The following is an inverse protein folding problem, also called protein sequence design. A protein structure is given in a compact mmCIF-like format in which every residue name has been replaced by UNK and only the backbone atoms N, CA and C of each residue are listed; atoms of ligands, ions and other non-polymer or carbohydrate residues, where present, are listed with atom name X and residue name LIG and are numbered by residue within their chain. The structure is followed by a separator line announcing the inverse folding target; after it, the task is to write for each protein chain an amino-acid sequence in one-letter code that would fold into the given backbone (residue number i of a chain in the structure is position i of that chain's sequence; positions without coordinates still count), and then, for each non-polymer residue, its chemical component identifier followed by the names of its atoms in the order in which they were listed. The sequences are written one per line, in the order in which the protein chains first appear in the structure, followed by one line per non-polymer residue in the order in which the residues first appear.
data_IF_182127210581
#
_entry.id   IF_182127210581
#
_cell.length_a   1.000
_cell.length_b   1.000
_cell.length_c   1.000
_cell.angle_alpha   90.00
_cell.angle_beta   90.00
_cell.angle_gamma   90.00
#
_symmetry.space_group_name_H-M   'P 1'
#
loop_
_entity.id
_entity.type
_entity.pdbx_description
1 polymer ?
#
# COMPACT_ATOMS: atom_id res chain seq x y z
N UNK A 1 -63.53 -34.52 18.25
CA UNK A 1 -62.81 -35.07 17.55
C UNK A 1 -62.51 -34.35 16.67
N UNK A 2 -63.20 -33.72 15.74
CA UNK A 2 -63.19 -32.60 14.65
C UNK A 2 -62.06 -31.34 15.22
N UNK A 3 -62.26 -30.83 16.18
CA UNK A 3 -61.41 -29.57 16.95
C UNK A 3 -59.76 -30.14 16.85
N UNK A 4 -59.57 -31.25 17.08
CA UNK A 4 -58.26 -32.30 17.52
C UNK A 4 -57.61 -32.19 15.81
N UNK A 5 -58.43 -33.04 14.88
CA UNK A 5 -58.11 -32.66 13.69
C UNK A 5 -58.03 -31.48 12.84
N UNK A 6 -58.75 -30.68 12.99
CA UNK A 6 -58.39 -29.12 12.36
C UNK A 6 -57.10 -28.91 12.95
N UNK A 7 -56.92 -28.70 14.28
CA UNK A 7 -55.59 -28.33 15.19
C UNK A 7 -54.78 -28.87 14.53
N UNK A 8 -54.60 -30.18 14.47
CA UNK A 8 -53.71 -30.65 13.58
C UNK A 8 -53.02 -30.38 12.02
N UNK A 9 -54.07 -30.21 11.12
CA UNK A 9 -53.94 -29.56 9.89
C UNK A 9 -53.11 -28.55 9.85
N UNK A 10 -53.64 -27.45 11.13
CA UNK A 10 -53.00 -26.06 11.41
C UNK A 10 -51.69 -26.10 11.60
N UNK A 11 -51.37 -27.27 12.53
CA UNK A 11 -49.68 -27.36 12.77
C UNK A 11 -48.64 -28.23 11.47
N UNK A 12 -49.66 -28.63 10.80
CA UNK A 12 -48.97 -29.15 9.93
C UNK A 12 -48.57 -28.04 8.37
N UNK A 13 -50.50 -27.41 8.16
CA UNK A 13 -49.80 -26.21 7.24
C UNK A 13 -49.22 -25.60 7.94
N UNK A 14 -48.87 -25.22 9.16
CA UNK A 14 -47.85 -24.17 9.90
C UNK A 14 -46.14 -24.38 9.41
N UNK A 15 -46.30 -25.83 9.90
CA UNK A 15 -45.02 -26.51 9.42
C UNK A 15 -44.81 -26.41 7.98
N UNK A 16 -45.10 -26.68 7.05
CA UNK A 16 -45.22 -26.49 5.69
C UNK A 16 -44.14 -25.18 5.04
N UNK A 17 -45.51 -23.91 5.63
CA UNK A 17 -45.56 -22.24 5.32
C UNK A 17 -44.27 -22.31 6.31
N UNK A 18 -43.82 -22.85 7.05
CA UNK A 18 -42.35 -22.08 7.51
C UNK A 18 -40.56 -23.01 6.64
N UNK A 19 -41.25 -23.83 6.09
CA UNK A 19 -40.21 -24.68 5.05
C UNK A 19 -39.99 -23.82 4.02
N UNK A 20 -41.06 -23.77 3.38
CA UNK A 20 -41.55 -22.72 2.22
C UNK A 20 -40.62 -21.33 2.44
N UNK A 21 -41.23 -20.90 3.81
CA UNK A 21 -40.23 -19.36 3.75
C UNK A 21 -38.57 -19.74 4.22
N UNK A 22 -38.66 -20.61 4.58
CA UNK A 22 -37.05 -21.34 4.68
C UNK A 22 -36.51 -21.23 3.35
N UNK A 23 -36.96 -22.12 2.38
CA UNK A 23 -36.81 -22.57 1.08
C UNK A 23 -36.12 -21.32 0.06
N UNK A 24 -37.77 -19.78 0.64
CA UNK A 24 -37.10 -19.06 -0.68
C UNK A 24 -36.62 -17.81 -0.28
N UNK A 25 -36.39 -17.74 1.32
CA UNK A 25 -35.10 -16.99 2.01
C UNK A 25 -33.78 -17.19 1.75
N UNK A 26 -33.33 -18.63 1.38
CA UNK A 26 -32.29 -19.65 0.84
C UNK A 26 -32.31 -19.15 -0.19
N UNK A 27 -33.38 -19.22 -1.06
CA UNK A 27 -32.68 -19.12 -2.70
C UNK A 27 -33.09 -17.17 -2.70
N UNK A 28 -33.39 -16.46 -1.84
CA UNK A 28 -33.27 -15.10 -1.71
C UNK A 28 -31.66 -14.92 -1.49
N UNK A 29 -31.21 -15.42 -0.43
CA UNK A 29 -29.94 -15.37 -0.07
C UNK A 29 -28.60 -15.93 -0.92
N UNK A 30 -28.71 -16.75 -2.06
CA UNK A 30 -27.83 -17.46 -2.72
C UNK A 30 -28.13 -16.32 -4.14
N UNK A 31 -28.82 -15.03 -4.64
CA UNK A 31 -28.68 -14.22 -5.34
C UNK A 31 -28.58 -12.87 -4.93
N UNK A 32 -28.93 -12.73 -3.63
CA UNK A 32 -28.87 -11.16 -3.19
C UNK A 32 -28.41 -11.11 -1.56
N UNK A 33 -27.61 -9.97 -1.45
CA UNK A 33 -26.69 -9.52 -0.39
C UNK A 33 -27.93 -8.55 -0.38
N UNK A 34 -28.17 -9.39 1.29
CA UNK A 34 -29.79 -8.76 2.09
C UNK A 34 -28.92 -7.15 3.16
N UNK A 35 -27.50 -8.25 4.14
CA UNK A 35 -26.95 -7.15 4.78
C UNK A 35 -25.33 -7.27 4.81
N UNK A 36 -24.38 -6.57 5.00
CA UNK A 36 -23.03 -6.65 5.37
C UNK A 36 -22.42 -6.33 6.58
N UNK A 37 -23.18 -6.09 7.68
CA UNK A 37 -22.85 -5.70 8.81
C UNK A 37 -23.37 -4.58 9.39
N UNK A 38 -22.94 -4.31 10.87
CA UNK A 38 -23.29 -2.84 11.38
C UNK A 38 -22.77 -1.76 10.69
N UNK A 39 -22.97 -0.45 10.62
CA UNK A 39 -22.47 0.37 10.14
C UNK A 39 -22.24 0.24 8.50
N UNK A 40 -22.61 -0.74 7.86
CA UNK A 40 -22.70 -0.65 6.40
C UNK A 40 -24.06 -0.35 6.05
N UNK A 41 -24.37 0.47 5.25
CA UNK A 41 -25.61 0.99 4.29
C UNK A 41 -25.16 0.22 2.89
N UNK A 42 -26.08 -0.76 2.39
CA UNK A 42 -26.57 -1.62 1.26
C UNK A 42 -27.66 -1.76 0.46
N UNK A 43 -28.15 -1.39 -0.19
CA UNK A 43 -29.18 -1.84 -1.19
C UNK A 43 -28.52 -2.94 -2.12
N UNK A 44 -29.21 -3.88 -2.36
CA UNK A 44 -28.93 -4.83 -3.40
C UNK A 44 -29.88 -4.24 -4.60
N UNK A 45 -29.92 -3.30 -5.63
CA UNK A 45 -30.40 -2.75 -6.58
C UNK A 45 -29.50 -3.10 -7.96
N UNK A 46 -29.67 -3.54 -8.58
CA UNK A 46 -30.00 -3.32 -10.23
C UNK A 46 -30.50 -2.20 -10.93
N UNK A 47 -29.24 -1.43 -11.58
CA UNK A 47 -29.45 0.21 -11.73
C UNK A 47 -28.97 1.13 -11.07
N UNK A 48 -28.89 2.86 -11.53
CA UNK A 48 -28.66 3.59 -11.47
C UNK A 48 -28.88 3.99 -9.36
N UNK A 49 -28.33 3.82 -8.79
CA UNK A 49 -28.57 4.26 -7.29
C UNK A 49 -28.27 6.01 -7.21
N UNK A 50 -28.59 6.72 -5.99
CA UNK A 50 -28.83 7.98 -5.62
C UNK A 50 -27.87 8.37 -5.58
N UNK A 51 -26.41 7.71 -5.11
CA UNK A 51 -25.46 8.11 -5.14
C UNK A 51 -24.00 7.63 -5.91
N UNK A 52 -24.95 7.48 -7.15
CA UNK A 52 -24.09 7.30 -8.78
C UNK A 52 -23.23 8.68 -8.73
N UNK A 53 -22.28 8.86 -9.65
CA UNK A 53 -22.20 10.06 -9.73
C UNK A 53 -22.25 10.03 -11.41
N UNK A 54 -22.38 11.30 -12.08
CA UNK A 54 -22.92 11.43 -13.48
C UNK A 54 -21.97 10.82 -14.52
N UNK A 55 -22.56 10.41 -15.28
CA UNK A 55 -21.50 9.93 -16.68
C UNK A 55 -20.93 8.86 -16.31
N UNK A 56 -21.81 7.63 -15.26
CA UNK A 56 -20.44 6.84 -14.77
C UNK A 56 -20.07 5.93 -15.85
N UNK A 57 -21.23 5.33 -16.59
CA UNK A 57 -20.70 4.56 -17.68
C UNK A 57 -19.26 4.85 -18.68
N UNK A 58 -19.26 6.38 -19.15
CA UNK A 58 -18.29 7.31 -19.63
C UNK A 58 -16.82 7.43 -18.72
N UNK A 59 -17.02 7.72 -17.72
CA UNK A 59 -16.06 7.31 -16.30
C UNK A 59 -15.34 6.37 -16.06
N UNK A 60 -16.25 4.78 -16.38
CA UNK A 60 -15.42 3.55 -16.58
C UNK A 60 -14.70 3.95 -18.01
N UNK A 61 -15.75 3.46 -19.11
CA UNK A 61 -15.24 3.10 -20.51
C UNK A 61 -14.30 4.55 -20.17
N UNK A 62 -13.52 5.76 -20.01
CA UNK A 62 -12.55 6.09 -20.43
C UNK A 62 -11.26 5.91 -19.61
N UNK A 63 -11.60 5.01 -18.35
CA UNK A 63 -10.55 4.43 -17.75
C UNK A 63 -10.41 3.21 -17.85
N UNK A 64 -10.71 2.69 -18.96
CA UNK A 64 -10.97 1.11 -19.21
C UNK A 64 -11.16 0.22 -18.18
N UNK A 65 -12.36 0.66 -16.79
CA UNK A 65 -12.60 -0.39 -16.07
C UNK A 65 -13.96 -0.78 -16.70
N UNK A 66 -14.27 -2.29 -16.08
CA UNK A 66 -14.78 -3.11 -16.18
C UNK A 66 -16.92 -2.55 -15.54
N UNK A 67 -17.72 -2.76 -16.51
CA UNK A 67 -18.69 -2.50 -16.54
C UNK A 67 -19.07 -3.52 -14.83
N UNK A 68 -19.58 -2.81 -14.23
CA UNK A 68 -19.60 -3.51 -12.85
C UNK A 68 -21.23 -2.72 -12.41
N UNK A 69 -22.88 -3.10 -12.72
CA UNK A 69 -23.47 -2.38 -12.19
C UNK A 69 -24.80 -3.02 -11.07
N UNK A 70 -23.95 -4.31 -10.73
CA UNK A 70 -24.80 -5.17 -9.69
C UNK A 70 -23.52 -5.86 -8.79
N UNK A 71 -24.00 -6.52 -7.60
CA UNK A 71 -23.21 -7.62 -6.94
C UNK A 71 -23.33 -8.45 -7.42
N UNK A 72 -24.28 -9.16 -8.23
CA UNK A 72 -24.30 -10.24 -9.51
C UNK A 72 -22.68 -9.96 -10.38
N UNK A 73 -22.88 -9.12 -11.29
CA UNK A 73 -21.77 -8.79 -12.26
C UNK A 73 -20.14 -9.38 -11.47
N UNK A 74 -20.08 -7.93 -10.41
CA UNK A 74 -18.95 -8.06 -9.51
C UNK A 74 -18.32 -9.72 -9.13
N UNK A 75 -19.68 -10.36 -8.49
CA UNK A 75 -19.43 -11.76 -7.91
C UNK A 75 -19.28 -12.74 -9.25
N UNK A 76 -19.42 -12.43 -10.48
CA UNK A 76 -19.16 -12.90 -11.22
C UNK A 76 -17.90 -12.87 -11.85
N UNK A 77 -17.41 -11.45 -12.34
CA UNK A 77 -16.14 -10.89 -12.43
C UNK A 77 -15.10 -11.32 -11.51
N UNK A 78 -15.47 -11.45 -10.20
CA UNK A 78 -14.11 -12.54 -8.85
C UNK A 78 -13.81 -13.92 -9.10
N UNK A 79 -15.12 -14.69 -9.81
CA UNK A 79 -15.10 -15.94 -10.17
C UNK A 79 -15.32 -16.64 -8.30
N UNK A 80 -16.83 -15.76 -7.72
CA UNK A 80 -17.25 -15.72 -6.42
C UNK A 80 -19.16 -16.13 -6.65
N UNK A 81 -19.43 -16.60 -5.79
CA UNK A 81 -20.97 -17.01 -5.64
C UNK A 81 -21.25 -15.59 -4.75
N UNK A 82 -22.19 -14.94 -5.01
CA UNK A 82 -23.11 -14.19 -4.04
C UNK A 82 -22.96 -14.50 -2.08
N UNK A 83 -23.27 -15.44 -1.95
CA UNK A 83 -22.95 -15.54 -0.81
C UNK A 83 -21.02 -15.74 -0.72
N UNK A 84 -20.42 -16.43 -1.19
CA UNK A 84 -19.59 -15.77 -1.01
C UNK A 84 -18.70 -14.75 -1.07
N UNK A 85 -19.45 -13.81 -1.77
CA UNK A 85 -18.81 -12.33 -2.13
C UNK A 85 -19.23 -11.56 -0.70
N UNK A 86 -20.55 -11.85 -0.21
CA UNK A 86 -20.83 -10.99 1.05
C UNK A 86 -19.96 -12.02 1.64
N UNK A 87 -19.76 -13.48 2.25
CA UNK A 87 -19.43 -13.62 4.00
C UNK A 87 -17.74 -13.15 3.73
N UNK A 88 -17.13 -12.34 2.20
CA UNK A 88 -15.68 -11.96 2.27
C UNK A 88 -16.13 -10.52 2.70
N UNK A 89 -16.74 -9.55 2.18
CA UNK A 89 -17.17 -8.34 2.15
C UNK A 89 -18.23 -7.84 3.66
N UNK A 90 -18.64 -9.02 4.55
CA UNK A 90 -19.57 -8.80 5.89
C UNK A 90 -18.37 -8.46 6.66
N UNK A 91 -18.94 -7.12 7.25
CA UNK A 91 -18.31 -6.43 8.74
C UNK A 91 -18.76 -7.25 9.68
N UNK A 92 -17.62 -7.41 10.34
CA UNK A 92 -18.17 -8.61 11.83
C UNK A 92 -17.39 -7.16 13.25
N UNK A 93 -17.95 -7.15 14.27
CA UNK A 93 -18.10 -6.88 14.72
C UNK A 93 -16.69 -7.78 16.12
N UNK A 94 -17.54 -8.51 16.41
CA UNK A 94 -16.67 -10.16 16.96
C UNK A 94 -17.21 -11.20 16.06
N UNK A 95 -16.03 -11.52 15.77
CA UNK A 95 -15.85 -13.24 15.05
C UNK A 95 -14.67 -14.62 15.43
N UNK A 96 -15.27 -15.65 15.39
CA UNK A 96 -14.26 -17.05 15.62
C UNK A 96 -13.34 -16.86 14.71
N UNK A 97 -13.10 -16.26 12.89
CA UNK A 97 -12.30 -16.02 12.08
C UNK A 97 -12.03 -14.62 11.90
N UNK A 98 -11.29 -14.99 10.98
CA UNK A 98 -10.91 -13.64 9.68
C UNK A 98 -10.40 -13.64 8.89
N UNK A 99 -10.35 -13.15 7.72
CA UNK A 99 -9.87 -13.29 6.19
C UNK A 99 -8.58 -12.90 6.22
N UNK A 100 -7.83 -12.15 7.42
CA UNK A 100 -6.56 -12.14 7.41
C UNK A 100 -5.81 -13.16 8.04
N UNK A 101 -4.31 -13.30 7.47
CA UNK A 101 -3.22 -13.21 8.81
C UNK A 101 -2.05 -12.47 9.51
N UNK A 102 -2.09 -12.14 10.48
CA UNK A 102 -1.52 -11.26 11.48
C UNK A 102 -0.43 -11.50 12.06
N UNK A 103 0.72 -10.94 11.98
CA UNK A 103 1.78 -10.71 12.80
C UNK A 103 2.70 -9.52 13.11
N UNK A 104 3.49 -9.27 14.10
CA UNK A 104 4.56 -8.00 14.15
C UNK A 104 5.32 -8.74 13.71
N UNK A 105 6.30 -7.40 12.87
CA UNK A 105 7.20 -7.09 12.48
C UNK A 105 8.48 -5.81 13.09
N UNK A 106 9.32 -6.33 13.91
CA UNK A 106 9.69 -4.93 14.83
C UNK A 106 9.84 -3.84 13.44
N UNK A 107 9.95 -2.87 14.10
CA UNK A 107 10.22 -1.35 13.72
C UNK A 107 11.88 -1.10 13.77
N UNK A 108 12.64 -0.50 13.53
CA UNK A 108 14.02 0.12 13.36
C UNK A 108 13.99 0.60 15.10
N UNK A 109 13.40 1.42 15.22
CA UNK A 109 12.57 1.67 17.11
C UNK A 109 12.44 1.00 17.74
N UNK A 110 12.61 -0.53 17.36
CA UNK A 110 12.22 -1.41 18.28
C UNK A 110 10.93 -1.70 18.27
N UNK A 111 9.49 -0.56 17.90
CA UNK A 111 8.07 -0.89 18.42
C UNK A 111 7.13 -1.98 17.29
N UNK A 112 6.58 -2.61 17.75
CA UNK A 112 5.99 -3.30 16.84
C UNK A 112 4.84 -2.89 15.46
N UNK A 113 5.29 -3.24 14.29
CA UNK A 113 4.34 -3.72 12.84
C UNK A 113 3.54 -4.18 12.87
N UNK A 114 2.31 -4.34 13.09
CA UNK A 114 1.20 -5.03 12.83
C UNK A 114 1.47 -5.28 11.24
N UNK A 115 1.34 -6.52 10.73
CA UNK A 115 1.26 -6.50 9.49
C UNK A 115 -0.08 -7.63 9.28
N UNK A 116 -0.71 -7.33 8.27
CA UNK A 116 -2.08 -7.59 7.78
C UNK A 116 -2.48 -8.57 6.55
N UNK A 117 -1.80 -9.70 6.02
CA UNK A 117 -1.96 -10.57 4.76
C UNK A 117 -3.62 -10.86 4.80
N UNK A 118 -4.17 -11.19 3.16
CA UNK A 118 -5.44 -11.31 3.22
C UNK A 118 -4.85 -12.57 2.98
N UNK A 119 -6.09 -13.50 3.43
CA UNK A 119 -6.01 -15.26 2.96
C UNK A 119 -5.84 -15.75 1.60
N UNK A 120 -5.90 -16.50 0.87
CA UNK A 120 -5.83 -16.92 -0.20
C UNK A 120 -6.99 -16.62 -1.09
N UNK A 121 -8.62 -16.99 -0.32
CA UNK A 121 -9.74 -16.65 -1.37
C UNK A 121 -9.60 -15.24 -1.64
N UNK A 122 -9.54 -14.24 -0.23
CA UNK A 122 -9.63 -12.82 -0.60
C UNK A 122 -8.46 -12.15 -1.02
N UNK A 123 -7.49 -12.60 -1.35
CA UNK A 123 -5.90 -12.20 -2.06
C UNK A 123 -6.01 -12.69 -3.57
N UNK A 124 -7.18 -13.30 -3.63
CA UNK A 124 -7.66 -13.53 -5.39
C UNK A 124 -8.08 -12.62 -5.72
N UNK A 125 -9.26 -12.17 -4.96
CA UNK A 125 -10.56 -11.21 -5.15
C UNK A 125 -9.74 -9.66 -5.44
N UNK A 126 -8.89 -9.44 -4.24
CA UNK A 126 -8.26 -8.22 -4.36
C UNK A 126 -7.33 -8.40 -5.66
N UNK A 127 -6.36 -9.08 -5.60
CA UNK A 127 -5.43 -9.42 -6.96
C UNK A 127 -6.14 -8.75 -8.51
N UNK A 128 -7.88 -9.20 -8.04
CA UNK A 128 -8.56 -9.07 -9.80
C UNK A 128 -8.89 -7.64 -9.39
N UNK A 129 -8.86 -7.19 -8.28
CA UNK A 129 -9.50 -5.78 -8.09
C UNK A 129 -8.47 -4.93 -8.34
N UNK A 130 -7.21 -5.22 -8.06
CA UNK A 130 -6.05 -4.62 -7.98
C UNK A 130 -5.79 -3.98 -10.05
N UNK A 131 -5.54 -5.29 -10.70
CA UNK A 131 -5.49 -5.37 -11.94
C UNK A 131 -6.56 -4.65 -13.01
N UNK A 132 -7.65 -4.80 -12.48
CA UNK A 132 -8.93 -4.43 -13.09
C UNK A 132 -9.48 -3.20 -12.88
N UNK A 133 -9.16 -2.56 -11.45
CA UNK A 133 -9.84 -1.30 -11.27
C UNK A 133 -8.59 -0.36 -10.63
N UNK A 134 -8.31 -0.98 -9.87
CA UNK A 134 -7.16 0.19 -8.92
C UNK A 134 -5.52 0.59 -9.78
N UNK A 135 -4.83 -0.42 -10.39
CA UNK A 135 -4.20 0.06 -11.55
C UNK A 135 -4.48 1.05 -12.44
N UNK A 136 -5.65 0.54 -13.03
CA UNK A 136 -5.60 1.89 -14.15
C UNK A 136 -6.50 3.44 -13.31
N UNK A 137 -6.60 3.54 -12.14
CA UNK A 137 -6.95 4.68 -11.40
C UNK A 137 -5.86 5.82 -11.94
N UNK A 138 -5.75 7.22 -12.14
CA UNK A 138 -5.07 7.92 -12.35
C UNK A 138 -3.74 8.15 -11.24
N UNK A 139 -2.71 8.22 -11.24
CA UNK A 139 -1.76 8.65 -9.96
C UNK A 139 -0.80 10.09 -10.68
N UNK A 140 -0.16 11.01 -9.66
CA UNK A 140 0.62 12.34 -10.10
C UNK A 140 1.89 11.38 -10.33
N UNK A 141 2.47 11.78 -11.18
CA UNK A 141 3.66 11.90 -11.51
C UNK A 141 4.76 11.94 -10.69
N UNK A 142 4.22 12.46 -9.33
CA UNK A 142 5.41 12.81 -7.95
C UNK A 142 5.52 11.90 -6.97
N UNK A 143 4.23 10.43 -7.62
CA UNK A 143 4.67 9.41 -6.98
C UNK A 143 5.87 8.32 -7.11
N UNK A 144 6.11 7.48 -6.71
CA UNK A 144 7.64 6.75 -7.07
C UNK A 144 7.29 5.59 -6.01
N UNK A 145 6.61 5.52 -4.96
CA UNK A 145 6.30 4.25 -3.94
C UNK A 145 5.34 3.41 -4.96
N UNK A 146 5.87 2.13 -4.75
CA UNK A 146 4.79 1.13 -5.56
C UNK A 146 3.98 1.28 -6.68
N UNK A 147 4.88 1.97 -7.57
CA UNK A 147 4.75 2.00 -9.29
C UNK A 147 5.58 0.87 -10.02
N UNK A 148 4.78 0.69 -11.22
CA UNK A 148 5.73 0.19 -12.22
C UNK A 148 6.71 1.16 -12.69
N UNK A 149 8.11 0.56 -12.74
CA UNK A 149 9.41 1.24 -13.12
C UNK A 149 9.62 2.23 -12.55
N UNK A 150 9.25 2.69 -11.11
CA UNK A 150 9.60 3.09 -10.53
C UNK A 150 10.48 2.75 -9.50
N UNK A 151 11.29 3.48 -8.56
CA UNK A 151 12.02 2.74 -7.63
C UNK A 151 12.31 3.73 -6.50
N UNK A 152 13.01 2.77 -5.23
CA UNK A 152 13.67 4.07 -4.15
C UNK A 152 14.83 4.79 -4.91
N UNK A 153 15.63 4.42 -6.03
CA UNK A 153 16.46 4.67 -6.78
C UNK A 153 16.02 5.89 -8.03
N UNK A 154 14.73 6.23 -8.96
CA UNK A 154 14.45 7.31 -9.39
C UNK A 154 13.46 8.10 -8.03
N UNK A 155 13.39 7.73 -7.49
CA UNK A 155 12.82 8.76 -6.09
C UNK A 155 13.88 9.39 -5.42
N UNK A 156 15.46 9.11 -5.08
CA UNK A 156 16.37 9.23 -4.72
C UNK A 156 17.33 10.20 -5.84
N UNK A 157 17.00 9.92 -7.30
CA UNK A 157 18.03 10.78 -8.09
C UNK A 157 17.19 11.80 -8.36
N UNK A 158 16.10 11.90 -8.46
CA UNK A 158 15.03 12.87 -8.22
C UNK A 158 15.60 14.42 -7.82
N UNK A 159 16.43 13.84 -6.66
CA UNK A 159 16.45 15.12 -5.49
C UNK A 159 18.46 15.05 -5.05
N UNK A 160 18.74 14.63 -6.54
CA UNK A 160 20.52 14.64 -6.96
C UNK A 160 21.47 16.27 -6.79
N UNK A 161 22.01 16.15 -6.11
CA UNK A 161 23.18 17.35 -5.87
C UNK A 161 22.17 18.59 -5.00
N UNK A 162 21.12 18.22 -4.21
CA UNK A 162 20.36 20.01 -3.73
C UNK A 162 21.17 20.12 -2.68
N UNK A 163 20.83 21.23 -2.69
CA UNK A 163 21.70 21.91 -1.02
C UNK A 163 20.62 21.77 0.04
N UNK A 164 19.46 21.65 -0.16
CA UNK A 164 18.66 21.34 0.79
C UNK A 164 17.66 20.19 0.67
N UNK A 165 17.61 19.20 1.35
CA UNK A 165 16.56 18.02 1.54
C UNK A 165 15.73 18.54 2.74
N UNK A 166 14.42 18.43 2.63
CA UNK A 166 13.02 18.25 3.24
C UNK A 166 12.55 16.98 3.41
N UNK A 167 12.40 16.02 4.53
CA UNK A 167 11.38 15.02 4.21
C UNK A 167 10.62 15.25 5.57
N UNK A 168 9.44 15.02 5.19
CA UNK A 168 8.02 14.70 5.81
C UNK A 168 7.49 13.70 5.91
N UNK A 169 6.98 13.00 6.99
CA UNK A 169 6.79 11.48 7.08
C UNK A 169 4.87 11.46 7.56
N UNK A 170 4.17 11.21 6.96
CA UNK A 170 2.03 11.04 7.31
C UNK A 170 2.12 9.92 8.22
N UNK A 171 1.53 10.52 9.44
CA UNK A 171 1.19 9.74 10.51
C UNK A 171 0.30 8.69 10.55
N UNK A 172 0.10 7.41 10.62
CA UNK A 172 -0.99 6.37 10.56
C UNK A 172 -1.47 6.76 8.91
N UNK A 173 -0.34 6.53 8.07
CA UNK A 173 -0.55 6.93 6.63
C UNK A 173 -2.08 5.70 6.43
N UNK A 174 -1.36 4.14 6.29
CA UNK A 174 -2.77 2.96 5.84
C UNK A 174 -4.09 3.07 6.87
N UNK A 175 -4.19 3.76 8.16
CA UNK A 175 -5.14 3.42 8.86
C UNK A 175 -5.88 4.78 8.55
N UNK A 176 -5.56 5.96 7.51
CA UNK A 176 -6.01 7.35 7.61
C UNK A 176 -7.11 6.94 6.19
N UNK A 177 -6.89 5.45 5.87
CA UNK A 177 -7.60 5.41 4.87
C UNK A 177 -8.83 4.10 4.96
N UNK A 178 -9.80 4.80 5.07
CA UNK A 178 -10.87 4.45 5.65
C UNK A 178 -11.85 3.50 4.29
N UNK A 179 -12.55 2.69 4.59
CA UNK A 179 -13.50 1.88 3.52
C UNK A 179 -14.68 2.73 3.03
N UNK A 180 -14.17 3.92 3.70
CA UNK A 180 -15.25 4.96 2.86
C UNK A 180 -14.81 5.83 1.99
N UNK A 181 -13.52 5.96 2.19
CA UNK A 181 -13.06 6.78 1.32
C UNK A 181 -12.53 5.62 -0.27
N UNK A 182 -12.20 4.81 -0.07
CA UNK A 182 -11.98 3.69 -0.82
C UNK A 182 -13.26 3.74 -1.62
N UNK A 183 -14.11 3.60 -1.15
CA UNK A 183 -15.56 3.34 -1.84
C UNK A 183 -15.82 4.59 -2.78
N UNK A 184 -15.49 5.87 -1.87
CA UNK A 184 -15.50 7.26 -2.78
C UNK A 184 -14.71 7.31 -3.91
N UNK A 185 -13.28 7.07 -3.38
CA UNK A 185 -12.61 6.82 -4.95
C UNK A 185 -13.19 5.91 -5.85
N UNK A 186 -13.61 4.36 -6.03
CA UNK A 186 -13.94 3.72 -7.33
C UNK A 186 -15.35 4.16 -7.67
N UNK A 187 -16.35 5.12 -6.61
CA UNK A 187 -17.22 6.00 -7.27
C UNK A 187 -17.01 7.29 -8.23
N UNK A 188 -16.00 7.92 -7.93
CA UNK A 188 -15.26 8.98 -8.59
C UNK A 188 -15.01 8.34 -10.01
N UNK A 189 -14.19 7.06 -9.79
CA UNK A 189 -13.75 6.33 -11.33
C UNK A 189 -14.86 6.01 -11.78
N UNK A 190 -15.79 5.61 -11.59
CA UNK A 190 -17.20 5.38 -12.40
C UNK A 190 -17.24 3.97 -12.17
N UNK A 191 -17.42 3.40 -10.83
CA UNK A 191 -18.03 2.34 -10.34
C UNK A 191 -19.20 2.56 -9.55
N UNK A 192 -20.39 1.76 -9.76
CA UNK A 192 -21.51 1.83 -9.46
C UNK A 192 -21.46 1.67 -7.57
N UNK A 193 -22.45 2.38 -6.95
CA UNK A 193 -22.90 2.43 -5.71
C UNK A 193 -22.06 0.85 -4.59
N UNK A 194 -22.92 -0.07 -5.29
CA UNK A 194 -23.18 -1.46 -4.71
C UNK A 194 -21.66 -2.73 -5.26
N UNK A 195 -21.27 -2.64 -6.14
CA UNK A 195 -20.29 -2.63 -6.13
C UNK A 195 -18.34 -1.91 -5.34
N UNK A 196 -18.77 -0.85 -5.67
CA UNK A 196 -17.75 0.01 -4.84
C UNK A 196 -17.35 -0.11 -3.62
N UNK A 197 -18.83 -0.73 -3.13
CA UNK A 197 -18.78 -0.69 -1.75
C UNK A 197 -18.49 -2.33 -0.65
N UNK A 198 -18.66 -2.88 -1.83
CA UNK A 198 -18.35 -4.29 -2.18
C UNK A 198 -16.68 -4.85 -2.14
N UNK A 199 -16.31 -3.91 -2.96
CA UNK A 199 -14.62 -3.63 -3.36
C UNK A 199 -13.99 -2.80 -2.05
N UNK A 200 -14.77 -2.15 -1.69
CA UNK A 200 -14.53 -1.40 -0.70
C UNK A 200 -14.10 -2.11 0.35
N UNK A 201 -15.03 -3.09 0.97
CA UNK A 201 -15.06 -3.92 2.43
C UNK A 201 -13.93 -5.09 1.49
N UNK A 202 -13.75 -5.62 0.42
CA UNK A 202 -12.67 -6.58 0.28
C UNK A 202 -11.68 -6.22 0.53
N UNK A 203 -11.22 -4.90 0.17
CA UNK A 203 -10.12 -4.28 0.11
C UNK A 203 -9.53 -3.46 1.39
N UNK A 204 -10.11 -4.04 2.38
CA UNK A 204 -9.85 -3.20 3.68
C UNK A 204 -10.31 -3.92 4.88
N UNK A 205 -9.38 -3.52 6.39
CA UNK A 205 -9.92 -4.90 7.04
C UNK A 205 -10.23 -3.98 8.52
N UNK A 206 -10.74 -4.66 9.37
CA UNK A 206 -10.84 -3.58 11.11
C UNK A 206 -9.30 -4.09 11.73
N UNK A 207 -9.19 -3.15 12.51
CA UNK A 207 -7.95 -3.54 13.43
C UNK A 207 -8.65 -4.59 14.49
N UNK A 208 -7.84 -5.53 15.05
CA UNK A 208 -7.96 -6.15 15.81
C UNK A 208 -7.78 -6.70 17.03
N UNK A 209 -7.83 -7.33 18.13
CA UNK A 209 -7.57 -7.97 19.04
C UNK A 209 -8.06 -9.50 19.16
N UNK A 210 -6.77 -10.16 19.74
CA UNK A 210 -6.84 -11.39 19.63
C UNK A 210 -7.45 -11.61 20.84
N UNK A 211 -8.34 -12.10 21.33
CA UNK A 211 -9.12 -12.57 22.75
C UNK A 211 -9.45 -13.99 22.72
N UNK A 212 -8.82 -14.91 24.16
CA UNK A 212 -9.26 -16.12 24.53
C UNK A 212 -10.40 -15.72 25.61
N UNK A 213 -12.08 -16.17 25.07
CA UNK A 213 -13.10 -16.24 25.44
C UNK A 213 -13.78 -17.67 25.38
N UNK A 214 -14.26 -17.97 26.83
CA UNK A 214 -15.00 -19.69 27.26
C UNK A 214 -14.48 -20.43 25.99
N UNK A 215 -13.10 -20.48 26.02
CA UNK A 215 -12.47 -21.58 25.35
C UNK A 215 -12.19 -21.17 23.57
N UNK A 216 -12.65 -20.54 22.97
CA UNK A 216 -13.15 -19.78 21.72
C UNK A 216 -11.78 -18.81 21.51
N UNK A 217 -10.92 -18.63 20.43
CA UNK A 217 -10.21 -17.46 20.19
C UNK A 217 -11.23 -16.80 19.20
N UNK A 218 -11.44 -15.72 19.90
CA UNK A 218 -12.36 -14.23 19.25
C UNK A 218 -11.41 -13.32 18.66
N UNK A 219 -11.61 -12.36 17.61
CA UNK A 219 -11.14 -11.54 16.87
C UNK A 219 -12.07 -10.47 16.75
N UNK A 220 -11.36 -9.39 18.16
CA UNK A 220 -12.48 -8.28 18.43
C UNK A 220 -12.07 -7.03 17.51
N UNK A 221 -13.19 -6.47 16.98
CA UNK A 221 -12.74 -4.99 15.85
C UNK A 221 -12.12 -4.04 16.97
N UNK A 222 -11.34 -3.43 16.86
CA UNK A 222 -11.06 -2.42 17.71
C UNK A 222 -11.09 -1.21 17.11
N UNK A 223 -11.57 -0.79 15.98
CA UNK A 223 -11.60 0.33 15.08
C UNK A 223 -12.25 0.40 13.87
N UNK A 224 -12.59 0.85 13.06
CA UNK A 224 -13.33 0.97 11.45
C UNK A 224 -12.24 0.37 10.56
N UNK A 225 -12.81 -0.76 9.38
CA UNK A 225 -12.00 -0.97 8.07
C UNK A 225 -11.64 0.64 7.29
N UNK A 226 -9.92 -0.09 7.59
CA UNK A 226 -9.06 1.00 7.02
C UNK A 226 -8.30 -0.10 5.94
N UNK A 227 -7.33 0.57 4.58
CA UNK A 227 -6.24 -0.20 4.33
C UNK A 227 -5.42 -1.01 5.57
N UNK A 228 -5.17 -2.52 4.75
CA UNK A 228 -3.79 -2.83 5.85
C UNK A 228 -2.80 -3.16 5.07
N UNK A 229 -2.20 -3.22 6.08
CA UNK A 229 -0.74 -3.44 5.52
C UNK A 229 -0.23 -4.61 5.55
N UNK A 230 0.05 -4.93 4.04
CA UNK A 230 -0.31 -6.30 3.50
C UNK A 230 -1.07 -7.03 2.37
N UNK A 231 -2.22 -6.23 2.11
CA UNK A 231 -2.75 -6.90 0.89
C UNK A 231 -2.42 -6.00 -0.26
N UNK A 232 -2.72 -6.72 -1.24
CA UNK A 232 -2.04 -6.14 -3.18
C UNK A 232 -2.88 -4.99 -2.88
N UNK A 233 -3.37 -4.67 -2.41
CA UNK A 233 -4.58 -3.44 -2.96
C UNK A 233 -3.90 -2.15 -2.62
N UNK A 234 -3.75 -2.14 -1.37
CA UNK A 234 -3.07 -0.67 -0.21
C UNK A 234 -2.45 0.00 -1.09
N UNK A 235 -1.00 -0.85 -1.57
CA UNK A 235 -0.08 0.34 -2.34
C UNK A 235 -1.17 1.54 -3.35
N UNK A 236 -1.89 0.51 -4.29
CA UNK A 236 -2.01 1.59 -5.42
C UNK A 236 -3.42 2.14 -5.41
N UNK A 237 -4.04 1.57 -4.30
CA UNK A 237 -5.44 2.54 -3.50
C UNK A 237 -4.44 3.63 -2.64
N UNK A 238 -3.27 3.48 -1.98
CA UNK A 238 -2.83 5.00 -1.35
C UNK A 238 -2.66 5.83 -2.65
N UNK A 239 -1.74 5.81 -3.60
CA UNK A 239 -1.35 6.13 -4.60
C UNK A 239 -2.58 7.04 -5.23
N UNK A 240 -3.68 6.76 -5.58
CA UNK A 240 -5.16 6.80 -6.21
C UNK A 240 -5.66 8.30 -5.43
N UNK A 241 -5.49 7.60 -4.17
CA UNK A 241 -6.38 8.47 -3.23
C UNK A 241 -5.26 10.11 -2.96
N UNK A 242 -3.99 9.55 -3.04
CA UNK A 242 -2.96 10.50 -3.08
C UNK A 242 -3.11 11.80 -4.13
N UNK A 243 -3.42 11.39 -5.49
CA UNK A 243 -3.85 12.21 -6.38
C UNK A 243 -3.65 13.87 -6.17
N UNK A 244 -5.18 14.01 -5.74
CA UNK A 244 -5.54 15.92 -5.37
C UNK A 244 -4.54 16.06 -3.85
N UNK A 245 -3.73 15.30 -2.91
CA UNK A 245 -2.71 15.74 -2.37
C UNK A 245 -1.45 15.97 -3.22
N UNK A 246 -1.01 15.61 -4.28
CA UNK A 246 0.24 15.57 -4.96
C UNK A 246 0.11 16.40 -5.68
N UNK A 247 -0.87 16.59 -6.22
CA UNK A 247 -1.18 18.00 -7.31
C UNK A 247 -1.39 19.34 -6.23
N UNK A 248 -1.42 19.09 -5.13
CA UNK A 248 -1.55 20.69 -4.56
C UNK A 248 -0.03 20.52 -3.82
N UNK A 249 0.36 19.63 -3.23
CA UNK A 249 1.38 19.48 -2.72
C UNK A 249 2.79 20.04 -3.92
N UNK A 250 2.80 19.71 -4.82
CA UNK A 250 3.33 19.56 -6.36
C UNK A 250 3.26 21.28 -6.78
N UNK A 251 1.97 22.05 -6.52
CA UNK A 251 2.20 23.21 -6.62
C UNK A 251 2.56 24.13 -5.57
N UNK A 252 2.86 23.88 -4.54
CA UNK A 252 3.56 24.55 -2.81
C UNK A 252 4.71 24.41 -3.43
N UNK A 253 5.34 23.33 -3.62
CA UNK A 253 6.83 22.97 -4.24
C UNK A 253 7.68 23.92 -5.36
N UNK A 254 7.03 23.69 -6.70
CA UNK A 254 6.63 25.02 -7.61
C UNK A 254 7.13 26.40 -7.31
N UNK A 255 6.03 26.83 -6.13
CA UNK A 255 5.74 28.18 -5.90
C UNK A 255 7.24 28.71 -5.26
N UNK A 256 7.65 27.72 -4.40
CA UNK A 256 8.30 27.59 -3.13
C UNK A 256 9.94 27.14 -3.95
N UNK A 257 10.14 27.18 -5.06
CA UNK A 257 11.53 26.42 -5.53
C UNK A 257 11.59 25.11 -5.18
N UNK A 258 10.85 24.05 -4.83
CA UNK A 258 11.17 22.95 -4.84
C UNK A 258 10.97 22.37 -5.21
N UNK A 259 11.67 20.74 -5.85
CA UNK A 259 11.38 19.58 -6.39
C UNK A 259 10.52 18.56 -5.15
N UNK A 260 9.87 17.87 -5.56
CA UNK A 260 8.59 17.15 -5.14
C UNK A 260 8.82 16.05 -5.56
N UNK A 261 8.70 14.34 -4.33
CA UNK A 261 8.32 13.20 -4.97
C UNK A 261 7.83 12.58 -3.64
N UNK A 262 6.82 11.55 -3.96
CA UNK A 262 6.32 10.89 -2.85
C UNK A 262 6.31 9.56 -2.94
N UNK A 263 7.05 8.60 -1.70
CA UNK A 263 7.38 7.55 -1.68
C UNK A 263 6.67 7.13 -0.80
N UNK A 264 5.15 6.40 -0.92
CA UNK A 264 4.37 5.83 0.32
C UNK A 264 4.19 6.97 0.59
N UNK A 265 4.25 6.65 2.29
CA UNK A 265 3.72 8.23 3.38
C UNK A 265 4.80 9.19 3.20
N UNK A 266 6.04 8.83 2.81
CA UNK A 266 7.22 9.48 2.73
C UNK A 266 7.42 10.90 1.58
N UNK A 267 7.45 11.93 2.08
CA UNK A 267 7.39 13.29 1.38
C UNK A 267 8.49 13.64 1.28
N UNK A 268 8.85 14.26 0.12
CA UNK A 268 10.96 14.14 -0.22
C UNK A 268 10.57 15.85 -1.11
N UNK A 269 11.22 16.75 -0.11
CA UNK A 269 11.67 18.04 -1.01
C UNK A 269 12.72 18.31 -1.04
N UNK A 270 13.38 18.62 -2.37
CA UNK A 270 15.20 19.32 -2.80
C UNK A 270 14.75 20.47 -3.09
N UNK A 271 15.49 21.67 -2.66
CA UNK A 271 15.88 22.46 -3.03
C UNK A 271 17.04 22.75 -3.49
N UNK A 272 17.37 23.57 -4.15
CA UNK A 272 18.63 24.13 -4.83
C UNK A 272 18.92 25.42 -5.32
N UNK A 273 19.60 26.19 -5.10
CA UNK A 273 19.85 27.72 -4.66
C UNK A 273 20.18 28.01 -6.44
N UNK A 274 19.33 28.89 -6.91
CA UNK A 274 19.65 29.38 -8.16
C UNK A 274 20.87 29.97 -8.39
N UNK A 275 21.90 29.50 -9.55
CA UNK A 275 23.32 30.12 -9.55
C UNK A 275 23.42 31.90 -9.92
N UNK A 276 23.93 32.35 -8.89
CA UNK A 276 24.01 34.04 -9.41
C UNK A 276 24.44 34.19 -10.53
N UNK A 277 24.19 34.95 -11.39
CA UNK A 277 25.00 35.37 -13.08
C UNK A 277 26.12 35.59 -12.24
N UNK A 278 27.26 34.73 -13.27
CA UNK A 278 28.90 35.45 -12.57
C UNK A 278 28.98 36.61 -13.64
N UNK A 279 28.46 38.22 -12.87
CA UNK A 279 28.17 39.45 -13.20
C UNK A 279 29.13 39.37 -12.12
N UNK A 280 30.29 40.05 -12.51
CA UNK A 280 31.04 40.90 -12.05
C UNK A 280 30.80 41.95 -11.56
N UNK A 281 30.78 41.84 -10.32
CA UNK A 281 30.09 43.31 -9.20
C UNK A 281 28.87 42.36 -8.00
N UNK A 282 28.58 41.14 -8.17
CA UNK A 282 27.42 41.09 -7.20
C UNK A 282 28.39 39.89 -6.21
N UNK A 283 29.40 40.03 -6.04
CA UNK A 283 30.02 38.93 -5.06
C UNK A 283 29.82 38.56 -3.97
N UNK A 284 28.71 39.32 -3.27
CA UNK A 284 28.41 39.61 -1.91
C UNK A 284 27.18 39.09 -1.76
N UNK A 285 26.00 39.11 -2.36
CA UNK A 285 25.02 38.77 -2.21
C UNK A 285 24.63 37.04 -1.63
N UNK A 286 23.89 37.12 -0.28
CA UNK A 286 23.89 36.07 0.70
C UNK A 286 23.16 34.69 -0.47
N UNK A 287 23.29 33.64 -0.54
CA UNK A 287 22.45 32.92 -1.51
C UNK A 287 21.53 32.54 -0.99
N UNK A 288 20.32 32.46 -1.53
CA UNK A 288 18.88 32.50 -1.22
C UNK A 288 18.66 31.14 -0.16
N UNK A 289 18.50 30.79 0.92
CA UNK A 289 18.42 29.69 1.44
C UNK A 289 16.58 29.25 1.38
N UNK A 290 16.48 28.21 1.27
CA UNK A 290 15.78 27.22 1.14
C UNK A 290 14.25 27.84 2.10
N UNK A 291 13.23 28.09 1.47
CA UNK A 291 11.86 29.24 2.71
C UNK A 291 11.35 27.40 3.48
N UNK A 292 12.11 27.07 4.45
CA UNK A 292 11.78 25.45 4.92
C UNK A 292 10.62 26.17 5.99
N UNK A 293 10.51 26.64 6.48
CA UNK A 293 9.37 27.26 7.42
C UNK A 293 7.88 27.62 6.43
N UNK A 294 8.06 28.39 5.39
CA UNK A 294 6.97 28.11 4.26
C UNK A 294 6.37 26.74 3.99
N UNK A 295 7.01 26.25 3.82
CA UNK A 295 6.76 24.69 3.09
C UNK A 295 6.14 23.68 4.17
N UNK A 296 6.87 23.78 5.48
CA UNK A 296 6.68 23.06 6.48
C UNK A 296 4.81 23.41 6.84
N UNK A 297 4.59 24.95 6.89
CA UNK A 297 3.20 25.28 7.13
C UNK A 297 2.07 24.71 6.20
N UNK A 298 2.35 25.19 4.97
CA UNK A 298 1.71 24.76 3.51
C UNK A 298 1.48 23.28 3.07
N UNK A 299 2.64 22.50 3.53
CA UNK A 299 2.58 21.06 3.41
C UNK A 299 1.46 20.34 5.00
N UNK A 300 1.86 21.41 5.71
CA UNK A 300 0.57 20.87 7.58
C UNK A 300 -0.80 20.90 6.58
N UNK A 301 -0.97 22.26 6.02
CA UNK A 301 -2.52 22.80 5.83
C UNK A 301 -3.52 22.22 4.67
N UNK A 302 -2.54 21.32 3.79
CA UNK A 302 -2.65 20.50 2.78
C UNK A 302 -2.99 19.50 3.07
N UNK A 303 -1.91 18.62 3.86
CA UNK A 303 -1.99 17.29 5.02
C UNK A 303 -3.43 17.23 5.48
N UNK A 304 -3.57 18.60 6.22
CA UNK A 304 -4.89 18.05 7.36
C UNK A 304 -6.44 18.22 6.09
N UNK A 305 -6.28 19.23 5.34
CA UNK A 305 -7.54 19.51 4.13
C UNK A 305 -7.67 18.34 3.31
N UNK A 306 -6.44 17.59 3.07
CA UNK A 306 -6.87 15.97 2.78
C UNK A 306 -6.91 14.76 3.77
N UNK A 307 -7.48 15.30 4.66
CA UNK A 307 -7.46 13.87 5.85
C UNK A 307 -6.38 13.02 6.04
N UNK A 308 -4.96 13.68 5.88
CA UNK A 308 -4.00 13.62 6.31
C UNK A 308 -3.24 14.15 7.78
N UNK A 309 -2.47 13.56 8.50
CA UNK A 309 -1.68 14.09 9.47
C UNK A 309 -0.31 14.02 9.91
N UNK A 310 0.44 15.22 9.45
CA UNK A 310 1.94 15.11 9.62
C UNK A 310 2.54 14.42 10.70
N UNK A 311 3.62 14.00 10.67
CA UNK A 311 4.30 13.21 11.81
C UNK A 311 5.11 14.27 12.70
N UNK A 312 4.78 14.97 13.84
CA UNK A 312 5.54 15.53 15.01
C UNK A 312 7.19 15.46 14.83
N UNK A 313 7.61 14.27 15.03
CA UNK A 313 8.89 13.96 15.20
C UNK A 313 9.47 13.45 13.84
N UNK A 314 9.09 12.93 12.95
CA UNK A 314 9.57 12.60 11.74
C UNK A 314 10.00 13.70 10.41
N UNK A 315 9.89 14.81 11.05
CA UNK A 315 10.70 15.85 10.00
C UNK A 315 11.98 15.51 10.03
N UNK A 316 12.76 15.78 8.68
CA UNK A 316 14.46 16.11 8.51
C UNK A 316 14.61 17.03 7.46
N UNK A 317 15.43 17.63 8.17
CA UNK A 317 16.29 18.48 7.38
C UNK A 317 17.46 18.72 7.05
N UNK A 318 18.28 18.18 6.25
CA UNK A 318 19.33 17.57 5.44
C UNK A 318 19.99 18.73 4.84
N UNK A 319 21.02 19.50 5.30
CA UNK A 319 21.93 20.50 4.40
C UNK A 319 23.12 20.16 3.67
N UNK A 320 23.30 20.62 2.74
CA UNK A 320 24.56 20.25 1.96
C UNK A 320 25.97 19.38 2.69
N UNK A 321 26.37 20.45 3.57
CA UNK A 321 27.46 20.07 4.11
C UNK A 321 27.36 18.77 5.05
N UNK A 322 25.98 18.30 5.18
CA UNK A 322 25.63 17.04 6.11
C UNK A 322 25.02 15.34 4.56
N UNK A 323 25.56 14.30 5.17
CA UNK A 323 24.83 13.39 4.25
C UNK A 323 23.36 13.55 4.35
N UNK A 324 22.76 13.40 3.27
CA UNK A 324 21.86 13.80 2.52
C UNK A 324 21.33 12.60 1.61
N UNK A 325 19.93 11.62 2.70
CA UNK A 325 19.69 10.28 2.14
C UNK A 325 18.23 10.47 1.76
N UNK A 326 17.72 10.62 0.59
CA UNK A 326 16.62 9.55 0.06
C UNK A 326 16.15 8.40 0.36
N UNK A 327 15.00 7.85 0.66
CA UNK A 327 14.51 6.55 0.49
C UNK A 327 16.19 5.37 0.75
N UNK A 328 16.70 5.78 1.77
CA UNK A 328 18.03 4.95 1.98
C UNK A 328 19.55 5.01 0.97
N UNK A 329 19.21 5.73 0.21
CA UNK A 329 20.42 6.37 -0.90
C UNK A 329 20.72 7.56 -0.73
N UNK A 330 22.50 7.77 -0.64
CA UNK A 330 22.83 9.30 -0.58
C UNK A 330 22.81 10.08 -1.51
N UNK A 331 22.43 11.34 -1.96
CA UNK A 331 21.78 11.96 -3.10
C UNK A 331 23.05 13.01 -3.03
N UNK A 332 23.67 13.25 -1.98
CA UNK A 332 25.23 14.83 -1.80
C UNK A 332 25.56 14.29 -3.39
N UNK A 333 25.66 15.53 -3.67
CA UNK A 333 26.50 15.68 -5.25
C UNK A 333 28.20 14.96 -4.83
N UNK A 334 28.53 14.29 -5.93
CA UNK A 334 29.73 13.86 -5.95
C UNK A 334 30.50 13.93 -7.38
N UNK A 335 30.61 14.88 -8.18
CA UNK A 335 31.03 14.92 -9.28
C UNK A 335 30.11 14.18 -10.50
N UNK A 336 30.29 14.87 -11.82
CA UNK A 336 29.62 14.06 -12.68
C UNK A 336 29.47 12.18 -13.20
N UNK A 337 30.36 12.44 -12.83
CA UNK A 337 31.16 10.50 -13.04
C UNK A 337 30.34 9.62 -12.01
N UNK A 338 29.68 10.30 -10.82
CA UNK A 338 28.99 9.67 -9.68
C UNK A 338 27.86 9.55 -10.25
N UNK A 339 27.09 8.53 -10.00
CA UNK A 339 25.48 7.66 -9.69
C UNK A 339 24.75 9.21 -9.28
N UNK A 340 23.41 9.81 -9.76
CA UNK A 340 22.74 10.65 -9.19
C UNK A 340 22.60 10.08 -7.43
N UNK A 341 22.21 8.79 -7.35
CA UNK A 341 21.29 8.29 -5.98
C UNK A 341 22.42 6.85 -5.91
N UNK A 342 23.06 6.82 -4.48
CA UNK A 342 23.98 5.56 -4.48
C UNK A 342 23.80 4.99 -3.23
N UNK A 343 24.47 3.82 -2.89
CA UNK A 343 24.62 3.31 -1.80
C UNK A 343 25.59 3.72 -1.01
N UNK A 344 24.77 4.11 0.15
CA UNK A 344 25.90 4.29 1.81
C UNK A 344 27.09 3.62 1.50
N UNK A 345 28.37 3.89 1.52
CA UNK A 345 29.64 3.67 1.31
C UNK A 345 29.73 2.60 2.63
N UNK A 346 29.66 2.38 3.72
CA UNK A 346 29.47 1.66 4.82
C UNK A 346 29.01 0.15 4.47
N UNK A 347 27.46 0.52 4.07
CA UNK A 347 27.26 -1.31 3.12
C UNK A 347 27.73 -1.57 2.10
N UNK A 348 28.37 -0.69 1.10
CA UNK A 348 29.86 -1.09 0.29
C UNK A 348 30.80 -1.77 0.68
N UNK A 349 31.47 -1.07 1.69
CA UNK A 349 32.33 -1.63 2.41
C UNK A 349 32.14 -3.31 3.54
N UNK A 350 31.07 -3.07 4.06
CA UNK A 350 30.41 -4.45 4.73
C UNK A 350 30.46 -5.60 3.42
N UNK A 351 30.01 -5.11 2.18
CA UNK A 351 29.83 -6.34 1.44
C UNK A 351 30.74 -6.42 0.93
N UNK A 352 31.72 -5.77 0.64
CA UNK A 352 33.32 -5.99 0.04
C UNK A 352 33.82 -6.82 0.69
N UNK A 353 33.97 -6.37 2.29
CA UNK A 353 35.12 -7.13 2.87
C UNK A 353 34.45 -8.49 3.38
N UNK A 354 33.22 -8.86 3.12
CA UNK A 354 32.61 -9.78 3.29
C UNK A 354 32.59 -11.10 1.60
N UNK A 355 32.53 -10.34 1.08
CA UNK A 355 32.61 -10.70 -0.56
C UNK A 355 34.77 -10.82 -0.49
N UNK A 356 35.58 -10.20 0.24
CA UNK A 356 36.78 -10.43 0.44
C UNK A 356 37.30 -11.84 0.94
N UNK A 357 36.50 -12.08 2.56
CA UNK A 357 36.36 -12.96 3.76
C UNK A 357 36.17 -14.29 2.84
N UNK A 358 35.07 -14.48 2.25
CA UNK A 358 34.96 -15.55 1.76
C UNK A 358 35.74 -16.18 0.89
N UNK A 359 36.17 -15.15 0.02
CA UNK A 359 37.59 -15.50 -1.64
C UNK A 359 38.97 -15.93 -0.80
N UNK A 360 39.30 -15.20 0.44
CA UNK A 360 40.04 -16.15 1.21
C UNK A 360 39.92 -17.42 2.27
N UNK A 361 38.67 -18.11 2.16
CA UNK A 361 38.16 -18.97 3.00
C UNK A 361 37.95 -18.93 3.90
N UNK A 362 37.37 -17.55 4.47
CA UNK A 362 37.41 -16.85 6.38
C UNK A 362 35.77 -17.04 6.22
N UNK A 363 35.69 -17.59 7.52
CA UNK A 363 33.55 -17.47 8.04
C UNK A 363 33.40 -16.09 8.01
N UNK A 364 32.31 -15.69 7.28
CA UNK A 364 31.33 -14.43 7.12
C UNK A 364 31.13 -14.14 8.39
N UNK A 365 29.82 -13.19 8.79
CA UNK A 365 29.38 -12.77 10.26
C UNK A 365 28.44 -13.50 10.00
N UNK A 366 28.08 -14.82 9.60
CA UNK A 366 26.77 -15.86 8.89
C UNK A 366 26.07 -15.19 8.15
N UNK A 367 26.38 -14.52 6.91
CA UNK A 367 25.63 -14.15 5.68
C UNK A 367 25.64 -15.02 4.97
N UNK A 368 24.56 -15.51 4.67
CA UNK A 368 25.21 -16.67 3.17
C UNK A 368 25.33 -15.94 2.05
N UNK A 369 25.64 -16.59 1.03
CA UNK A 369 26.03 -16.22 -0.14
C UNK A 369 25.05 -14.70 -1.19
N UNK A 370 23.63 -15.84 -0.88
CA UNK A 370 22.30 -15.24 -1.40
C UNK A 370 21.98 -13.84 -0.66
N UNK A 371 22.24 -13.85 0.27
CA UNK A 371 22.32 -12.77 0.92
C UNK A 371 23.36 -11.59 0.63
N UNK A 372 24.44 -11.85 0.17
CA UNK A 372 25.80 -10.96 -0.60
C UNK A 372 25.28 -10.80 -2.13
N UNK A 373 24.88 -11.62 -2.71
CA UNK A 373 24.19 -11.86 -4.00
C UNK A 373 22.64 -10.14 -3.88
N UNK A 374 22.53 -10.58 -3.30
CA UNK A 374 21.20 -9.31 -2.84
C UNK A 374 21.39 -7.82 -2.78
N UNK A 375 22.49 -8.29 -1.65
CA UNK A 375 23.36 -6.56 -1.54
C UNK A 375 24.55 -6.18 -2.67
N UNK A 376 24.94 -7.00 -3.49
CA UNK A 376 25.19 -6.42 -4.79
C UNK A 376 24.49 -6.09 -5.92
N UNK A 377 23.55 -6.83 -6.20
CA UNK A 377 22.10 -6.46 -6.95
C UNK A 377 21.40 -5.13 -6.56
N UNK A 378 21.45 -4.62 -5.09
CA UNK A 378 21.18 -3.81 -4.64
C UNK A 378 22.29 -2.09 -5.08
N UNK A 379 23.46 -2.22 -5.29
CA UNK A 379 24.17 -1.73 -5.23
C UNK A 379 24.69 -1.61 -7.24
N UNK A 380 24.15 -2.63 -7.96
CA UNK A 380 24.36 -2.30 -9.01
C UNK A 380 22.86 -1.45 -9.45
N UNK A 381 21.63 -1.17 -8.78
CA UNK A 381 20.85 -0.89 -9.36
C UNK A 381 20.67 0.37 -9.16
N UNK A 382 22.15 0.73 -8.81
CA UNK A 382 22.57 2.30 -8.13
C UNK A 382 23.79 2.53 -9.56
N UNK A 383 24.90 1.58 -9.58
CA UNK A 383 26.17 1.80 -9.91
C UNK A 383 26.57 0.40 -10.95
N UNK A 384 25.91 -0.18 -12.07
CA UNK A 384 25.61 -1.20 -12.88
C UNK A 384 27.31 -1.83 -13.25
N UNK A 385 28.19 -1.07 -13.08
CA UNK A 385 29.88 -1.43 -13.06
C UNK A 385 30.30 -1.80 -11.74
N UNK A 386 29.91 -1.22 -10.94
CA UNK A 386 30.65 -1.50 -9.46
C UNK A 386 29.58 -2.83 -8.81
N UNK A 387 28.23 -3.24 -9.30
CA UNK A 387 27.41 -4.22 -8.59
C UNK A 387 27.74 -5.14 -9.61
N UNK A 388 27.98 -5.55 -10.65
CA UNK A 388 28.24 -6.36 -11.43
C UNK A 388 29.75 -7.19 -11.16
N UNK A 389 30.51 -5.76 -11.16
CA UNK A 389 31.76 -6.76 -10.73
C UNK A 389 32.08 -7.31 -9.20
N UNK A 390 30.79 -7.03 -8.40
CA UNK A 390 30.51 -7.49 -7.06
C UNK A 390 29.74 -9.12 -7.18
N UNK A 391 28.92 -9.17 -7.98
CA UNK A 391 28.05 -10.34 -8.42
C UNK A 391 28.86 -11.44 -9.19
N UNK A 392 30.10 -11.26 -10.33
CA UNK A 392 30.51 -12.02 -10.96
C UNK A 392 31.69 -12.56 -9.66
N UNK A 393 32.20 -11.97 -8.53
CA UNK A 393 32.98 -12.05 -7.45
C UNK A 393 32.26 -13.28 -6.59
N UNK A 394 30.89 -13.17 -6.22
CA UNK A 394 30.33 -13.97 -5.93
C UNK A 394 29.44 -15.18 -6.61
N UNK A 395 29.32 -15.20 -7.94
CA UNK A 395 29.08 -16.14 -8.93
C UNK A 395 30.32 -17.29 -8.65
N UNK A 396 31.45 -16.54 -8.86
CA UNK A 396 32.62 -17.74 -8.65
C UNK A 396 32.27 -18.12 -7.20
N UNK A 397 32.66 -17.49 -6.39
CA UNK A 397 32.49 -18.08 -4.91
C UNK A 397 31.32 -19.55 -4.95
N UNK A 398 30.09 -19.01 -5.68
CA UNK A 398 29.24 -20.06 -6.35
C UNK A 398 29.57 -21.50 -6.85
N UNK A 399 30.42 -21.06 -7.61
CA UNK A 399 30.95 -22.35 -8.65
C UNK A 399 31.83 -22.80 -7.93
N UNK A 400 32.75 -22.26 -6.64
CA UNK A 400 33.98 -23.28 -6.05
C UNK A 400 32.77 -23.72 -4.31
N UNK A 401 31.84 -23.45 -4.17
CA UNK A 401 31.00 -24.93 -3.31
C UNK A 401 31.13 -26.01 -3.74
N UNK A 402 31.65 -26.71 -2.77
CA UNK A 402 31.30 -28.46 -3.13
C UNK A 402 29.35 -28.21 -2.58
N UNK A 403 29.22 -29.36 -4.19
CA UNK A 403 27.92 -29.39 -3.81
C UNK A 403 27.20 -29.68 -2.83
N UNK A 404 25.79 -29.35 -2.20
CA UNK A 404 25.60 -29.80 -0.82
C UNK A 404 25.62 -31.27 -0.95
N UNK A 405 25.94 -32.42 0.01
CA UNK A 405 25.91 -33.59 -0.10
C UNK A 405 24.76 -34.23 -0.35
N UNK A 406 23.78 -34.77 -0.68
CA UNK A 406 22.57 -35.60 -1.02
C UNK A 406 22.59 -36.35 -0.15
N UNK A 407 21.50 -35.66 0.97
CA UNK A 407 20.85 -35.98 2.04
C UNK A 407 21.12 -37.64 3.03
N UNK A 408 21.74 -37.64 4.03
CA UNK A 408 21.57 -38.62 4.67
C UNK A 408 20.10 -38.50 5.14
N UNK A 409 19.96 -39.55 4.38
CA UNK A 409 18.31 -39.99 4.49
C UNK A 409 18.20 -40.50 5.81
N UNK A 410 18.13 -40.27 7.40
CA UNK A 410 18.04 -40.91 8.14
C UNK A 410 17.73 -40.47 9.63
N UNK A 411 16.36 -40.81 9.41
CA UNK A 411 15.08 -41.12 10.47
C UNK A 411 14.13 -39.85 10.90
#
# INVERSE_FOLDING_TARGET
RERAQWKERKKVEARERRALRRLAWQAYLATHINHLGAGVHFRDREGPDAFDVPGLAERARSRGLPDLPSAGELARALGLTIPRLRWLAYHREVDAGTHYRRWLIPKRDGSARAISSPKRELKRAQRWALRNLFEKLPVHAAAHGFLASRSIVTNAAAHAGADTIVKIDIKDFFPTITWRRVRGLLRKAGVAEGPATLVALLATEAPREVVQFRGQTLYVATGPRVLPQGAPTSPAITNAICLRLDRRVSGLARKLGFRYTRYADDLTFSFRAPHAPDAPGLAGAARPRAPVGALLRGVREILSAEGFRLHPGKTVVMRKGSRQKVTGLVVNGAGEAAPAARVPRERVRELRAAIRNRELGRPGKGETLAQLKGLAAFVYMTDPVRGRAFLGRIEALERNQPAPADGESGR
#
